data_IF_601725968049
#
_entry.id   IF_601725968049
#
_cell.length_a   1.000
_cell.length_b   1.000
_cell.length_c   1.000
_cell.angle_alpha   90.00
_cell.angle_beta   90.00
_cell.angle_gamma   90.00
#
_symmetry.space_group_name_H-M   'P 1'
#
loop_
_entity.id
_entity.type
_entity.pdbx_description
1 polymer ?
#
# COMPACT_ATOMS: atom_id res chain seq x y z
N UNK A 1 -13.78 3.24 9.58
CA UNK A 1 -12.66 3.31 10.80
C UNK A 1 -11.59 3.82 10.17
N UNK A 2 -10.73 4.10 11.76
CA UNK A 2 -9.51 5.28 11.21
C UNK A 2 -8.51 4.11 11.49
N UNK A 3 -7.29 4.71 10.74
CA UNK A 3 -6.02 4.05 10.65
C UNK A 3 -5.71 3.50 12.00
N UNK A 4 -5.48 3.91 13.27
CA UNK A 4 -5.05 3.34 14.39
C UNK A 4 -5.96 2.31 14.47
N UNK A 5 -6.80 2.41 14.84
CA UNK A 5 -7.57 0.79 15.07
C UNK A 5 -7.56 -0.30 13.65
N UNK A 6 -7.18 0.12 12.88
CA UNK A 6 -7.40 -0.83 11.54
C UNK A 6 -5.83 -1.28 12.04
N UNK A 7 -4.68 -0.40 12.13
CA UNK A 7 -3.59 -1.72 12.19
C UNK A 7 -3.45 -2.05 13.80
N UNK A 8 -4.15 -1.24 15.05
CA UNK A 8 -4.20 -2.24 15.95
C UNK A 8 -5.07 -3.39 15.83
N UNK A 9 -5.87 -3.58 15.36
CA UNK A 9 -7.40 -4.53 15.03
C UNK A 9 -6.37 -6.10 13.88
N UNK A 10 -5.61 -5.53 13.00
CA UNK A 10 -5.21 -6.43 11.93
C UNK A 10 -3.94 -6.76 11.74
N UNK A 11 -2.77 -5.44 11.93
CA UNK A 11 -1.49 -5.89 12.29
C UNK A 11 -0.66 -6.44 13.30
N UNK A 12 0.26 -7.21 12.98
CA UNK A 12 0.14 -8.03 13.98
C UNK A 12 2.66 -7.76 14.19
N UNK A 13 2.65 -7.22 13.47
CA UNK A 13 4.13 -6.43 13.44
C UNK A 13 4.17 -5.04 13.18
N UNK A 14 5.44 -4.14 13.73
CA UNK A 14 5.44 -2.51 13.25
C UNK A 14 6.90 -2.86 13.66
N UNK A 15 7.35 -2.08 12.20
CA UNK A 15 9.00 -1.79 12.07
C UNK A 15 9.00 -0.22 11.67
N UNK A 16 9.57 0.49 12.14
CA UNK A 16 10.07 1.62 12.09
C UNK A 16 11.62 1.55 11.43
N UNK A 17 11.65 2.11 10.39
CA UNK A 17 12.64 2.40 9.81
C UNK A 17 13.11 3.87 9.68
N UNK A 18 15.17 3.50 9.53
CA UNK A 18 15.58 4.77 9.52
C UNK A 18 15.15 5.78 8.57
N UNK A 19 14.70 5.40 7.88
CA UNK A 19 13.97 6.94 6.60
C UNK A 19 12.79 7.31 6.97
N UNK A 20 12.26 6.91 8.13
CA UNK A 20 11.16 7.76 9.23
C UNK A 20 9.95 7.39 8.52
N UNK A 21 9.78 5.47 8.04
CA UNK A 21 8.64 5.48 7.56
C UNK A 21 8.09 3.57 8.97
N UNK A 22 7.31 3.66 8.92
CA UNK A 22 7.09 2.62 9.54
C UNK A 22 5.97 1.86 9.13
N UNK A 23 6.56 0.66 9.13
CA UNK A 23 6.03 -0.36 8.63
C UNK A 23 4.84 -1.53 9.32
N UNK A 24 4.02 -1.49 9.07
CA UNK A 24 3.13 -2.47 9.70
C UNK A 24 2.54 -3.36 8.72
N UNK A 25 2.64 -4.85 9.70
CA UNK A 25 2.57 -5.69 8.44
C UNK A 25 1.34 -6.89 9.36
N UNK A 26 0.72 -7.83 8.50
CA UNK A 26 0.29 -9.09 8.74
C UNK A 26 -0.35 -10.35 8.03
N UNK A 27 -0.52 -10.98 8.28
CA UNK A 27 -1.23 -12.04 7.34
C UNK A 27 -2.53 -12.46 7.47
N UNK A 28 -3.13 -11.71 6.44
CA UNK A 28 -4.59 -11.31 6.65
C UNK A 28 -5.61 -12.64 5.51
N UNK A 29 -4.91 -13.58 4.80
CA UNK A 29 -5.17 -14.17 4.12
C UNK A 29 -5.88 -13.41 2.45
N UNK A 30 -6.75 -13.97 1.28
CA UNK A 30 -7.23 -13.25 0.29
C UNK A 30 -8.23 -12.14 0.56
N UNK A 31 -9.10 -12.52 1.53
CA UNK A 31 -9.61 -11.42 2.17
C UNK A 31 -9.30 -9.85 3.07
N UNK A 32 -9.42 -8.67 2.61
CA UNK A 32 -9.05 -7.57 2.85
C UNK A 32 -10.13 -7.32 4.00
N UNK A 33 -10.27 -7.31 5.25
CA UNK A 33 -10.89 -6.42 6.06
C UNK A 33 -11.50 -4.97 5.46
N UNK A 34 -12.58 -4.42 6.24
CA UNK A 34 -12.98 -3.56 5.28
C UNK A 34 -11.96 -1.93 6.11
N UNK A 35 -11.44 -1.49 4.82
CA UNK A 35 -10.55 -0.54 4.75
C UNK A 35 -11.25 0.62 5.56
N UNK A 36 -10.08 0.98 6.09
CA UNK A 36 -10.12 2.74 7.00
C UNK A 36 -10.45 3.78 5.86
N UNK A 37 -11.08 4.51 6.75
CA UNK A 37 -11.66 5.84 6.34
C UNK A 37 -10.40 6.38 5.39
N UNK A 38 -11.29 7.17 4.48
CA UNK A 38 -9.68 8.65 3.67
C UNK A 38 -8.81 7.57 2.85
N UNK A 39 -8.80 5.68 2.42
CA UNK A 39 -8.09 5.29 1.67
C UNK A 39 -8.69 5.34 0.60
N UNK A 40 -7.82 5.74 -0.96
CA UNK A 40 -8.11 6.11 -2.75
C UNK A 40 -7.39 4.58 -2.80
N UNK A 41 -8.20 4.24 -3.95
CA UNK A 41 -7.74 3.18 -4.60
C UNK A 41 -6.95 3.08 -5.85
N UNK A 42 -5.96 2.80 -6.32
CA UNK A 42 -4.80 2.98 -6.60
C UNK A 42 -4.99 2.24 -7.77
N UNK A 43 -6.45 1.95 -9.06
CA UNK A 43 -6.32 0.98 -9.53
C UNK A 43 -5.55 0.61 -10.99
N UNK A 44 -4.82 1.64 -11.22
CA UNK A 44 -3.22 1.56 -12.00
C UNK A 44 -2.20 0.51 -11.45
N UNK A 45 -1.86 0.40 -10.25
CA UNK A 45 -1.01 -0.35 -9.33
C UNK A 45 -1.38 -1.38 -8.90
N UNK A 46 -3.20 -1.83 -9.10
CA UNK A 46 -3.13 -2.97 -8.88
C UNK A 46 -4.31 -3.98 -10.34
N UNK A 47 -3.43 -3.39 -10.99
CA UNK A 47 -3.50 -4.29 -12.21
C UNK A 47 -2.78 -6.17 -12.42
N UNK A 48 -2.95 -6.83 -11.21
CA UNK A 48 -2.61 -8.15 -10.86
C UNK A 48 -4.08 -8.31 -10.16
N UNK A 49 -5.16 -9.53 -10.31
CA UNK A 49 -5.72 -9.78 -9.09
C UNK A 49 -4.94 -10.47 -7.86
N UNK A 50 -3.98 -10.29 -7.48
CA UNK A 50 -3.24 -10.76 -6.35
C UNK A 50 -3.26 -9.49 -5.56
N UNK A 51 -2.86 -8.53 -6.23
CA UNK A 51 -2.52 -7.24 -5.70
C UNK A 51 -3.39 -6.09 -5.56
N UNK A 52 -3.79 -5.39 -4.41
CA UNK A 52 -4.53 -4.16 -4.42
C UNK A 52 -3.76 -3.30 -3.29
N UNK A 53 -3.60 -1.93 -3.90
CA UNK A 53 -2.84 -0.89 -3.46
C UNK A 53 -4.07 0.47 -3.31
N UNK A 54 -3.60 0.92 -2.17
CA UNK A 54 -4.38 2.35 -1.76
C UNK A 54 -3.29 3.47 -1.13
N UNK A 55 -4.31 4.59 -1.17
CA UNK A 55 -3.06 5.69 -0.55
C UNK A 55 -3.77 6.09 0.42
N UNK A 56 -3.78 7.08 1.36
CA UNK A 56 -3.98 8.61 2.13
C UNK A 56 -3.25 9.13 2.13
N UNK A 57 -3.39 10.37 2.23
CA UNK A 57 -3.36 11.66 1.87
C UNK A 57 -3.06 11.88 3.38
N UNK A 58 -3.85 12.03 3.86
CA UNK A 58 -4.31 12.46 5.43
C UNK A 58 -3.68 11.95 6.32
N UNK A 59 -3.68 10.90 5.98
CA UNK A 59 -2.51 9.84 7.06
C UNK A 59 -1.21 9.58 6.39
N UNK A 60 -0.64 10.62 5.35
CA UNK A 60 0.51 9.94 4.98
C UNK A 60 0.86 8.54 4.79
N UNK A 61 0.51 7.51 4.57
CA UNK A 61 0.00 6.08 4.25
C UNK A 61 -0.02 5.40 2.91
N UNK A 62 0.18 4.43 2.74
CA UNK A 62 0.00 3.23 1.33
C UNK A 62 -0.29 1.89 2.16
N UNK A 63 -1.44 1.54 1.52
CA UNK A 63 -1.65 0.15 2.36
C UNK A 63 -1.56 -0.54 0.93
N UNK A 64 -0.81 -1.88 1.16
CA UNK A 64 -0.96 -3.16 -0.10
C UNK A 64 -1.30 -3.66 0.62
N UNK A 65 -2.04 -4.90 -0.13
CA UNK A 65 -2.70 -6.23 0.15
C UNK A 65 -2.19 -7.01 -1.22
N UNK A 66 -1.04 -7.72 -0.65
CA UNK A 66 -0.72 -8.91 -1.97
C UNK A 66 -0.18 -10.32 -1.44
N UNK A 67 -0.58 -11.06 -1.99
CA UNK A 67 -0.80 -12.66 -1.82
C UNK A 67 -0.81 -12.94 -0.38
N UNK A 68 -2.37 -12.62 -0.01
CA UNK A 68 -2.58 -12.51 1.52
C UNK A 68 -1.75 -11.90 2.31
N UNK A 69 -0.90 -11.02 2.08
CA UNK A 69 -0.12 -9.91 3.44
C UNK A 69 -0.89 -8.68 3.10
N UNK A 70 -0.97 -8.23 4.35
CA UNK A 70 -1.30 -6.67 4.45
C UNK A 70 -0.34 -6.06 4.80
N UNK A 71 0.51 -4.93 4.44
CA UNK A 71 1.40 -4.03 4.38
C UNK A 71 1.21 -2.49 4.75
N UNK A 72 1.14 -2.00 5.65
CA UNK A 72 1.00 -0.33 5.44
C UNK A 72 2.42 0.32 5.86
N UNK A 73 2.65 1.08 4.78
CA UNK A 73 3.63 2.27 4.83
C UNK A 73 2.87 3.46 5.67
N UNK A 74 3.47 3.79 7.08
CA UNK A 74 2.91 4.82 7.33
C UNK A 74 4.30 5.81 7.00
N UNK A 75 4.13 7.02 6.83
CA UNK A 75 5.04 7.87 6.45
C UNK A 75 5.34 9.28 7.84
N UNK A 76 6.41 8.92 8.68
CA UNK A 76 6.10 10.40 9.34
C UNK A 76 6.59 11.56 8.85
N UNK A 77 6.97 11.75 7.39
CA UNK A 77 6.86 13.36 6.83
C UNK A 77 6.33 13.03 5.41
N UNK A 78 5.51 14.06 5.31
CA UNK A 78 5.09 14.03 3.84
C UNK A 78 6.07 13.72 2.56
N UNK A 79 7.40 14.58 2.95
CA UNK A 79 8.29 14.39 1.77
C UNK A 79 8.38 13.19 1.39
N UNK A 80 8.38 12.00 2.25
CA UNK A 80 9.26 10.38 2.18
C UNK A 80 7.51 9.59 1.54
N UNK A 81 6.37 10.16 2.07
CA UNK A 81 5.47 9.46 1.73
C UNK A 81 5.17 10.20 -0.20
N UNK A 82 5.72 11.19 -0.42
CA UNK A 82 5.60 11.42 -1.89
C UNK A 82 6.81 11.18 -2.96
N UNK A 83 7.90 10.57 -2.23
CA UNK A 83 8.61 9.78 -2.56
C UNK A 83 8.57 8.17 -3.09
N UNK A 84 7.93 7.92 -2.04
CA UNK A 84 7.04 6.45 -2.17
C UNK A 84 6.47 6.28 -3.19
N UNK A 85 5.52 7.64 -3.13
CA UNK A 85 4.44 6.97 -4.42
C UNK A 85 5.20 7.77 -5.79
N UNK A 86 6.35 8.30 -6.15
CA UNK A 86 6.85 7.96 -7.17
C UNK A 86 7.32 6.78 -7.36
N UNK A 87 8.12 5.81 -6.74
CA UNK A 87 9.01 5.27 -6.78
C UNK A 87 7.52 4.06 -6.90
N UNK A 88 6.57 3.93 -6.23
CA UNK A 88 5.50 2.95 -6.81
C UNK A 88 4.80 3.10 -8.09
N UNK A 89 4.41 4.61 -8.53
CA UNK A 89 4.59 4.77 -9.79
C UNK A 89 5.42 4.29 -11.09
N UNK A 90 6.61 4.51 -10.65
CA UNK A 90 7.82 3.73 -11.54
C UNK A 90 7.90 2.13 -11.32
N UNK A 91 7.63 1.43 -10.01
CA UNK A 91 7.20 -0.08 -10.44
C UNK A 91 6.33 -0.55 -11.27
N UNK A 92 4.76 0.10 -10.66
CA UNK A 92 4.05 -0.35 -11.57
C UNK A 92 3.50 0.12 -12.56
N UNK A 93 3.53 1.58 -13.16
CA UNK A 93 3.19 2.01 -14.68
C UNK A 93 4.01 1.11 -15.51
N UNK A 94 5.73 1.14 -15.12
CA UNK A 94 6.32 0.43 -15.87
C UNK A 94 5.97 -0.93 -16.70
N UNK A 95 5.42 -2.00 -15.31
CA UNK A 95 5.37 -3.41 -15.33
C UNK A 95 3.78 -3.31 -16.15
N UNK A 96 2.61 -1.99 -15.93
CA UNK A 96 1.66 -2.52 -16.94
C UNK A 96 1.89 -1.69 -18.40
N UNK A 97 2.86 -1.03 -18.71
CA UNK A 97 3.37 -0.95 -20.08
C UNK A 97 3.89 -1.84 -20.62
N UNK A 98 5.04 -2.64 -19.91
CA UNK A 98 5.29 -3.71 -20.23
C UNK A 98 4.66 -5.48 -20.66
N UNK A 99 3.44 -5.02 -19.78
CA UNK A 99 2.68 -6.48 -20.58
C UNK A 99 1.75 -6.06 -21.85
N UNK A 100 1.80 -4.67 -22.37
CA UNK A 100 1.32 -4.38 -23.26
C UNK A 100 1.55 -4.36 -24.83
N UNK A 101 2.87 -4.75 -24.71
CA UNK A 101 4.01 -4.75 -25.80
C UNK A 101 4.20 -6.32 -26.16
N UNK A 102 3.21 -7.06 -25.75
CA UNK A 102 3.21 -8.90 -26.18
C UNK A 102 1.95 -9.45 -26.72
N UNK A 103 1.55 -8.66 -27.33
CA UNK A 103 0.46 -8.84 -28.64
C UNK A 103 0.34 -8.27 -29.79
N UNK A 104 0.96 -8.73 -30.58
CA UNK A 104 1.38 -8.01 -32.14
C UNK A 104 1.34 -9.36 -32.81
#
# INVERSE_FOLDING_TARGET
MNLRNYIATYCTDSKKKPTGVIVHSAEIGEQLPELPDRFFYMAEWSDVPSRRIWKSEPYQSVLIHENGQLIIHEHLRKANFRIHLLELEEKYETSSRAGHFVSS
#
